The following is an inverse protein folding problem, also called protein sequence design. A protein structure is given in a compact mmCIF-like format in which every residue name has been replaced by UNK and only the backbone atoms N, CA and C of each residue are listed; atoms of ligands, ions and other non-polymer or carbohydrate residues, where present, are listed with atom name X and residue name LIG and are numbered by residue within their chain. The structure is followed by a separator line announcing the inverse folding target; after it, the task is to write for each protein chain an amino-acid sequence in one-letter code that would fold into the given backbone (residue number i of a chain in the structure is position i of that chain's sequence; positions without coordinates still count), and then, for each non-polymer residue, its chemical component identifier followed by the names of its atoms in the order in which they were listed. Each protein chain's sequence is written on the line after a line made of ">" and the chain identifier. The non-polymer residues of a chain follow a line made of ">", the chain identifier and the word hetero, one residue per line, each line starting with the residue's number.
data_IF_578255047379
#
_entry.id   IF_578255047379
#
_cell.length_a   1.000
_cell.length_b   1.000
_cell.length_c   1.000
_cell.angle_alpha   90.00
_cell.angle_beta   90.00
_cell.angle_gamma   90.00
#
_symmetry.space_group_name_H-M   'P 1'
#
loop_
_entity.id
_entity.type
_entity.pdbx_description
1 polymer ?
#
# COMPACT_ATOMS: atom_id res chain seq x y z
N UNK A 1 -0.14 -19.56 -39.48
CA UNK A 1 -0.86 -18.45 -39.12
C UNK A 1 -1.85 -18.46 -37.94
N UNK A 2 -1.11 -18.18 -37.18
CA UNK A 2 -1.72 -18.39 -35.73
C UNK A 2 -2.88 -17.89 -35.77
N UNK A 3 -3.39 -16.37 -36.49
CA UNK A 3 -4.63 -15.83 -36.12
C UNK A 3 -5.51 -16.81 -36.55
N UNK A 4 -5.37 -17.87 -37.73
CA UNK A 4 -6.60 -18.64 -38.03
C UNK A 4 -6.13 -19.71 -37.37
N UNK A 5 -5.34 -20.25 -36.29
CA UNK A 5 -5.83 -21.02 -35.32
C UNK A 5 -6.40 -20.95 -33.64
N UNK A 6 -6.83 -19.45 -34.19
CA UNK A 6 -7.36 -18.75 -33.29
C UNK A 6 -6.55 -18.50 -31.93
N UNK A 7 -5.48 -18.26 -32.37
CA UNK A 7 -4.32 -17.45 -31.29
C UNK A 7 -4.64 -16.10 -30.76
N UNK A 8 -5.13 -15.49 -30.01
CA UNK A 8 -4.95 -14.27 -29.90
C UNK A 8 -3.93 -13.51 -29.06
N UNK A 9 -3.97 -12.37 -28.83
CA UNK A 9 -2.67 -11.39 -28.23
C UNK A 9 -3.78 -11.47 -26.94
N UNK A 10 -2.71 -11.38 -26.04
CA UNK A 10 -3.23 -11.29 -24.34
C UNK A 10 -2.44 -10.31 -23.60
N UNK A 11 -3.07 -9.95 -22.85
CA UNK A 11 -2.57 -8.71 -21.53
C UNK A 11 -2.12 -9.70 -20.05
N UNK A 12 -0.85 -9.71 -20.05
CA UNK A 12 -0.38 -10.32 -18.67
C UNK A 12 -0.14 -9.15 -17.45
N UNK A 13 -0.80 -9.03 -16.58
CA UNK A 13 -0.53 -8.37 -15.56
C UNK A 13 1.05 -8.89 -14.74
N UNK A 14 2.40 -8.22 -15.08
CA UNK A 14 3.51 -7.99 -14.01
C UNK A 14 3.06 -6.80 -12.93
N UNK A 15 3.33 -7.16 -11.41
CA UNK A 15 3.57 -6.90 -10.57
C UNK A 15 4.78 -6.63 -10.10
N UNK A 16 5.74 -5.04 -9.55
CA UNK A 16 6.26 -4.70 -8.98
C UNK A 16 7.30 -5.62 -8.74
N UNK A 17 6.11 -6.56 -7.24
CA UNK A 17 7.40 -7.74 -7.12
C UNK A 17 8.29 -8.82 -7.63
N UNK A 18 7.00 -9.33 -9.27
CA UNK A 18 7.77 -10.05 -9.73
C UNK A 18 8.78 -9.56 -11.22
N UNK A 19 8.93 -7.75 -11.30
CA UNK A 19 10.09 -7.53 -11.96
C UNK A 19 11.17 -7.54 -11.28
N UNK A 20 12.07 -8.21 -11.90
CA UNK A 20 13.47 -8.56 -11.41
C UNK A 20 14.37 -6.90 -12.08
N UNK A 21 14.57 -6.96 -13.16
CA UNK A 21 15.71 -6.35 -14.08
C UNK A 21 15.01 -5.09 -14.83
N UNK A 22 15.47 -3.74 -15.42
CA UNK A 22 14.99 -2.92 -16.26
C UNK A 22 15.92 -2.33 -16.85
N UNK A 23 16.13 -2.29 -18.12
CA UNK A 23 16.77 -0.93 -18.65
C UNK A 23 16.20 -0.41 -19.92
N UNK A 24 15.92 1.39 -19.79
CA UNK A 24 15.88 2.38 -20.66
C UNK A 24 16.73 2.95 -21.57
N UNK A 25 16.55 2.74 -23.05
CA UNK A 25 17.25 3.46 -23.71
C UNK A 25 17.00 4.87 -24.62
N UNK A 26 17.42 5.09 -24.98
CA UNK A 26 16.50 6.34 -25.85
C UNK A 26 17.11 6.05 -27.76
N UNK A 27 16.33 6.24 -28.18
CA UNK A 27 15.69 5.64 -29.77
C UNK A 27 16.51 6.92 -30.42
N UNK A 28 16.99 6.70 -31.21
CA UNK A 28 17.13 7.38 -32.54
C UNK A 28 16.61 8.74 -32.89
N UNK A 29 15.06 8.27 -32.70
CA UNK A 29 14.01 9.41 -32.38
C UNK A 29 13.73 10.17 -30.94
N UNK A 30 14.84 10.38 -30.03
CA UNK A 30 14.80 10.57 -29.24
C UNK A 30 13.68 9.90 -28.09
N UNK A 31 12.60 9.25 -28.62
CA UNK A 31 12.06 8.80 -27.10
C UNK A 31 12.50 7.36 -26.43
N UNK A 32 12.45 7.12 -24.83
CA UNK A 32 12.69 6.26 -24.63
C UNK A 32 12.10 5.11 -24.40
N UNK A 33 12.44 3.75 -24.64
CA UNK A 33 12.00 2.62 -25.06
C UNK A 33 12.98 1.63 -23.87
N UNK A 34 12.10 0.43 -23.71
CA UNK A 34 12.49 -0.40 -23.20
C UNK A 34 13.77 -1.16 -23.82
N UNK A 35 15.08 -1.25 -23.59
CA UNK A 35 15.84 -1.90 -23.94
C UNK A 35 16.46 -3.80 -23.18
N UNK A 36 15.64 -3.73 -22.25
CA UNK A 36 15.78 -4.80 -21.52
C UNK A 36 14.79 -4.91 -20.55
N UNK A 37 14.05 -6.24 -20.45
CA UNK A 37 13.61 -6.38 -18.93
C UNK A 37 12.98 -7.51 -19.00
N UNK A 38 13.44 -7.96 -17.79
CA UNK A 38 13.30 -9.04 -16.40
C UNK A 38 12.68 -9.39 -15.85
N UNK A 39 11.37 -10.68 -15.60
CA UNK A 39 10.70 -10.73 -14.65
C UNK A 39 10.40 -12.18 -14.38
N UNK A 40 9.63 -12.24 -13.67
CA UNK A 40 9.51 -13.36 -13.11
C UNK A 40 7.91 -13.87 -13.43
N UNK A 41 7.66 -15.22 -14.33
CA UNK A 41 6.27 -15.28 -15.24
C UNK A 41 5.45 -16.06 -14.27
N UNK A 42 6.00 -16.85 -13.74
CA UNK A 42 5.63 -17.98 -12.77
C UNK A 42 6.43 -18.43 -11.85
N UNK A 43 5.53 -18.93 -10.79
CA UNK A 43 6.07 -19.43 -9.25
C UNK A 43 5.65 -20.61 -8.95
N UNK A 44 6.08 -22.04 -9.28
CA UNK A 44 5.36 -22.67 -9.34
C UNK A 44 6.29 -23.64 -7.95
N UNK A 45 5.62 -24.07 -6.57
CA UNK A 45 6.92 -24.65 -5.44
C UNK A 45 8.48 -23.82 -5.68
N UNK A 46 8.97 -24.60 -5.53
CA UNK A 46 10.53 -24.44 -5.65
C UNK A 46 10.66 -23.94 -6.78
N UNK A 47 10.09 -24.12 -7.93
CA UNK A 47 10.68 -23.91 -9.43
C UNK A 47 10.54 -22.12 -9.99
N UNK A 48 10.90 -21.18 -10.55
CA UNK A 48 10.91 -20.16 -10.89
C UNK A 48 11.05 -19.67 -12.11
N UNK A 49 9.91 -19.91 -13.63
CA UNK A 49 9.88 -19.16 -14.78
C UNK A 49 10.01 -17.85 -14.94
N UNK A 50 11.58 -17.60 -15.29
CA UNK A 50 12.16 -16.17 -15.36
C UNK A 50 11.64 -15.94 -17.21
N UNK A 51 11.28 -14.50 -17.89
CA UNK A 51 11.31 -14.31 -18.88
C UNK A 51 12.16 -12.91 -19.28
N UNK A 52 13.36 -12.86 -19.85
CA UNK A 52 14.17 -11.51 -20.26
C UNK A 52 13.90 -11.44 -21.69
N UNK A 53 13.19 -9.88 -21.91
CA UNK A 53 12.89 -9.64 -23.33
C UNK A 53 13.82 -8.65 -23.70
N UNK A 54 14.48 -8.60 -25.09
CA UNK A 54 15.22 -7.93 -25.52
C UNK A 54 14.30 -7.22 -26.47
N UNK A 55 14.80 -6.44 -27.33
CA UNK A 55 14.40 -5.98 -28.99
C UNK A 55 14.15 -7.07 -29.82
N UNK A 56 15.32 -8.14 -30.05
CA UNK A 56 15.71 -8.97 -30.68
C UNK A 56 15.03 -10.53 -30.18
N UNK A 57 15.39 -10.82 -29.05
CA UNK A 57 15.48 -11.68 -28.71
C UNK A 57 14.22 -11.98 -27.35
N UNK A 58 13.09 -13.20 -27.22
CA UNK A 58 13.06 -13.50 -26.15
C UNK A 58 13.51 -14.94 -25.15
N UNK A 59 14.20 -14.79 -24.28
CA UNK A 59 14.54 -15.74 -23.28
C UNK A 59 13.67 -16.51 -22.08
N UNK A 60 13.49 -17.40 -21.88
CA UNK A 60 12.66 -18.13 -21.04
C UNK A 60 14.01 -19.07 -20.04
N UNK A 61 13.79 -18.81 -18.89
CA UNK A 61 15.12 -19.74 -18.04
C UNK A 61 14.05 -19.87 -16.87
N UNK A 62 14.30 -21.37 -16.60
CA UNK A 62 13.80 -22.26 -15.46
C UNK A 62 14.64 -22.32 -14.71
N UNK A 63 14.43 -21.99 -13.41
CA UNK A 63 15.39 -21.87 -12.38
C UNK A 63 14.91 -22.23 -10.85
N UNK A 64 15.50 -23.52 -10.20
CA UNK A 64 15.43 -24.09 -9.05
C UNK A 64 15.43 -23.20 -7.77
N UNK A 65 15.22 -23.03 -6.19
CA UNK A 65 15.43 -22.05 -5.75
C UNK A 65 16.96 -21.98 -5.18
N UNK A 66 17.96 -22.64 -5.54
CA UNK A 66 19.11 -22.73 -5.59
C UNK A 66 19.69 -21.90 -6.71
N UNK A 67 19.08 -21.30 -7.57
CA UNK A 67 19.28 -20.52 -8.65
C UNK A 67 20.10 -21.50 -9.87
N UNK A 68 19.86 -22.93 -9.50
CA UNK A 68 20.40 -23.86 -10.99
C UNK A 68 19.84 -23.38 -12.01
N UNK A 69 19.60 -23.44 -12.83
CA UNK A 69 19.12 -23.33 -14.31
C UNK A 69 18.60 -24.86 -14.70
N UNK A 70 17.62 -25.39 -14.88
CA UNK A 70 17.25 -25.99 -15.47
C UNK A 70 16.81 -26.44 -16.98
N UNK A 71 16.13 -25.43 -17.39
CA UNK A 71 15.98 -25.41 -18.45
C UNK A 71 15.99 -23.68 -19.27
N UNK A 72 16.46 -23.42 -20.26
CA UNK A 72 16.89 -22.26 -21.28
C UNK A 72 16.36 -22.42 -22.56
N UNK A 73 15.29 -21.75 -23.02
CA UNK A 73 14.90 -21.18 -24.01
C UNK A 73 15.27 -19.75 -24.58
N UNK A 74 15.54 -19.71 -26.17
CA UNK A 74 15.54 -18.37 -26.84
C UNK A 74 15.11 -18.37 -28.43
N UNK A 75 14.25 -17.54 -28.23
CA UNK A 75 13.51 -17.32 -29.50
C UNK A 75 13.27 -15.74 -29.70
N UNK A 76 13.21 -15.61 -31.20
CA UNK A 76 13.44 -14.39 -31.91
C UNK A 76 11.99 -13.40 -31.47
N UNK A 77 11.80 -12.43 -31.27
CA UNK A 77 10.87 -10.93 -30.93
C UNK A 77 10.66 -10.61 -31.98
N UNK A 78 9.92 -10.79 -32.68
CA UNK A 78 9.23 -10.33 -34.44
C UNK A 78 8.55 -9.35 -34.18
N UNK A 79 8.62 -8.64 -33.20
CA UNK A 79 8.44 -6.94 -32.97
C UNK A 79 9.30 -5.95 -33.32
N UNK A 80 10.54 -6.48 -33.12
CA UNK A 80 11.85 -5.59 -32.93
C UNK A 80 11.84 -4.34 -31.43
N UNK A 81 10.97 -4.59 -30.70
CA UNK A 81 10.32 -3.96 -29.61
C UNK A 81 9.87 -4.85 -28.12
N UNK A 82 10.01 -4.35 -27.38
CA UNK A 82 9.58 -4.95 -25.40
C UNK A 82 8.32 -4.90 -25.43
N UNK A 83 7.18 -5.81 -25.88
CA UNK A 83 5.61 -5.61 -26.03
C UNK A 83 5.02 -5.17 -24.32
N UNK A 84 5.74 -4.08 -23.41
CA UNK A 84 6.08 -4.14 -22.20
C UNK A 84 5.05 -2.64 -22.33
N UNK A 85 4.42 -2.26 -21.15
CA UNK A 85 3.41 -0.86 -20.90
C UNK A 85 3.40 -1.05 -19.71
N UNK A 86 4.43 0.22 -18.98
CA UNK A 86 4.97 0.63 -17.31
C UNK A 86 3.49 1.21 -17.00
N UNK A 87 2.46 0.71 -15.95
CA UNK A 87 1.45 1.38 -16.12
C UNK A 87 1.96 1.93 -14.40
N UNK A 88 1.71 3.49 -14.23
CA UNK A 88 1.94 4.22 -13.25
C UNK A 88 0.99 4.41 -12.27
N UNK A 89 1.22 4.37 -11.13
CA UNK A 89 -0.43 5.49 -10.35
C UNK A 89 -0.03 6.44 -10.40
N UNK A 90 1.18 7.16 -9.82
CA UNK A 90 1.44 8.31 -9.85
C UNK A 90 3.40 8.03 -10.23
N UNK A 91 4.11 9.08 -11.44
CA UNK A 91 5.14 8.47 -11.84
C UNK A 91 6.16 9.37 -10.89
N UNK A 92 6.92 8.82 -10.71
CA UNK A 92 8.28 8.95 -9.98
C UNK A 92 9.13 9.56 -10.74
N UNK A 93 10.84 9.85 -10.42
CA UNK A 93 11.47 10.60 -11.13
C UNK A 93 12.36 9.64 -11.73
N UNK A 94 12.23 8.34 -11.09
CA UNK A 94 12.96 7.27 -12.35
C UNK A 94 12.31 6.33 -12.91
N UNK A 95 12.67 6.60 -14.12
CA UNK A 95 11.54 5.47 -14.63
C UNK A 95 11.16 4.28 -15.01
N UNK A 96 10.41 3.56 -14.84
CA UNK A 96 10.23 2.39 -14.07
C UNK A 96 9.39 2.38 -12.83
N UNK A 97 9.74 3.21 -11.91
CA UNK A 97 9.30 3.19 -10.23
C UNK A 97 8.21 4.61 -10.77
N UNK A 98 6.89 3.51 -9.84
CA UNK A 98 5.80 4.90 -9.58
C UNK A 98 6.23 5.41 -8.24
N UNK A 99 4.98 6.42 -7.78
CA UNK A 99 5.17 6.74 -6.43
C UNK A 99 3.65 6.43 -5.73
N UNK A 100 4.12 5.25 -4.75
CA UNK A 100 2.44 4.58 -4.03
C UNK A 100 1.72 6.01 -3.46
N UNK A 101 0.52 5.95 -3.32
CA UNK A 101 -0.10 7.33 -2.42
C UNK A 101 -0.44 6.73 -1.58
N UNK A 102 0.03 5.59 -0.48
CA UNK A 102 0.17 5.14 0.10
C UNK A 102 1.53 5.23 1.38
N UNK A 103 2.28 5.53 0.48
CA UNK A 103 3.48 5.14 0.62
C UNK A 103 3.68 6.21 2.60
N UNK A 104 3.40 7.55 2.24
CA UNK A 104 3.32 8.83 3.60
C UNK A 104 2.26 8.36 4.53
N UNK A 105 1.35 7.63 4.06
CA UNK A 105 0.76 6.89 5.08
C UNK A 105 1.26 5.83 6.06
N UNK A 106 1.92 4.53 5.22
CA UNK A 106 2.43 3.99 5.58
C UNK A 106 3.40 3.88 7.35
N UNK A 107 3.96 4.95 7.04
CA UNK A 107 4.81 5.23 8.40
C UNK A 107 3.52 5.85 9.35
N UNK A 108 2.81 6.70 9.03
CA UNK A 108 2.07 7.30 9.98
C UNK A 108 0.95 5.55 10.76
N UNK A 109 0.65 4.87 10.07
CA UNK A 109 0.03 3.68 10.00
C UNK A 109 0.68 2.64 11.25
N UNK A 110 2.16 2.64 10.84
CA UNK A 110 3.58 2.29 11.94
C UNK A 110 3.33 3.08 13.07
N UNK A 111 3.23 4.10 12.93
CA UNK A 111 3.29 4.62 14.30
C UNK A 111 2.14 4.56 15.35
N UNK A 112 0.61 4.53 14.49
CA UNK A 112 -0.01 4.12 15.54
C UNK A 112 -0.39 2.65 15.96
N UNK A 113 0.32 1.57 15.15
CA UNK A 113 0.75 0.61 15.57
C UNK A 113 1.22 0.05 16.87
N UNK A 114 2.44 0.87 17.01
CA UNK A 114 3.34 1.20 17.77
C UNK A 114 2.47 2.07 19.38
N UNK A 115 1.48 2.70 18.67
CA UNK A 115 0.98 3.35 20.43
C UNK A 115 -0.15 2.38 20.52
N UNK A 116 -0.60 1.81 19.81
CA UNK A 116 -1.30 0.77 20.48
C UNK A 116 -0.83 -0.60 21.38
N UNK A 117 0.39 -0.97 20.79
CA UNK A 117 1.32 -1.73 21.47
C UNK A 117 1.48 -1.12 23.40
N UNK A 118 1.69 0.25 22.69
CA UNK A 118 2.51 1.01 24.35
C UNK A 118 1.20 1.05 25.26
N UNK A 119 -0.37 1.12 24.64
CA UNK A 119 -1.57 0.99 25.70
C UNK A 119 -1.53 -0.48 25.60
N UNK A 120 -1.72 -1.22 25.39
CA UNK A 120 -1.71 -3.16 25.75
C UNK A 120 -1.05 -3.13 26.49
N UNK A 121 0.28 -2.36 26.34
CA UNK A 121 1.32 -2.79 27.61
C UNK A 121 0.75 -2.11 29.12
N UNK A 122 0.32 -0.80 28.65
CA UNK A 122 -0.14 -0.13 29.53
C UNK A 122 -1.26 -0.75 30.71
N UNK A 123 -1.94 -1.03 29.91
CA UNK A 123 -3.07 -1.81 30.78
C UNK A 123 -3.64 -2.99 31.01
N UNK A 124 -1.78 -3.92 30.52
CA UNK A 124 -1.44 -4.90 31.19
C UNK A 124 -0.90 -4.89 32.82
N UNK A 125 0.01 -4.03 32.51
CA UNK A 125 0.76 -3.47 34.10
C UNK A 125 -0.18 -2.89 35.15
N UNK A 126 -1.13 -1.94 34.58
CA UNK A 126 -2.32 -1.49 35.56
C UNK A 126 -3.47 -2.41 35.81
N UNK A 127 -3.79 -3.64 34.81
CA UNK A 127 -4.00 -4.66 35.68
C UNK A 127 -3.83 -5.54 36.50
N UNK A 128 -2.64 -5.41 36.66
CA UNK A 128 -1.41 -6.20 37.75
C UNK A 128 -0.96 -5.26 38.66
N UNK A 129 -1.17 -4.39 39.35
CA UNK A 129 -1.02 -3.05 40.21
C UNK A 129 0.05 -3.94 41.70
N UNK A 130 0.85 -3.24 41.53
CA UNK A 130 2.24 -3.31 42.84
C UNK A 130 1.83 -2.80 43.95
N UNK A 131 1.84 -3.71 44.88
CA UNK A 131 1.71 -3.47 46.19
C UNK A 131 2.44 -2.90 46.92
N UNK A 132 3.26 -1.89 47.59
CA UNK A 132 4.16 -1.28 47.67
C UNK A 132 4.42 -1.52 49.73
N UNK A 133 5.29 -1.85 50.53
CA UNK A 133 4.82 -2.19 51.56
C UNK A 133 5.91 -2.70 52.28
N UNK A 134 5.97 -1.96 53.35
CA UNK A 134 7.67 -2.51 54.59
C UNK A 134 7.83 -4.04 54.38
N UNK A 135 8.63 -4.29 54.88
CA UNK A 135 9.02 -5.97 55.50
C UNK A 135 8.76 -6.00 56.29
N UNK A 136 7.85 -5.52 57.16
CA UNK A 136 7.10 -6.15 58.47
C UNK A 136 5.50 -5.75 58.10
N UNK A 137 5.13 -5.79 56.96
CA UNK A 137 3.77 -6.21 56.69
C UNK A 137 3.54 -6.91 56.20
N UNK A 138 1.89 -7.75 56.95
CA UNK A 138 1.71 -8.92 56.57
C UNK A 138 1.01 -9.04 55.37
N UNK A 139 1.25 -9.31 54.10
CA UNK A 139 0.50 -9.42 52.72
C UNK A 139 -0.63 -10.55 52.38
N UNK A 140 -1.24 -10.90 52.58
CA UNK A 140 -2.31 -11.94 52.05
C UNK A 140 -3.11 -11.87 50.79
N UNK A 141 -2.76 -12.76 49.69
CA UNK A 141 -3.52 -12.38 48.45
C UNK A 141 -4.69 -13.07 48.68
N UNK A 142 -5.66 -12.00 47.75
CA UNK A 142 -6.97 -12.68 47.83
C UNK A 142 -8.01 -11.70 47.41
N UNK A 143 -8.61 -11.46 46.71
CA UNK A 143 -10.03 -10.70 46.85
C UNK A 143 -10.28 -10.49 48.29
N UNK A 144 -10.59 -9.21 48.96
CA UNK A 144 -11.19 -8.63 50.20
C UNK A 144 -10.03 -9.53 51.00
N UNK A 145 -8.64 -9.74 50.80
CA UNK A 145 -7.53 -9.83 52.21
C UNK A 145 -7.30 -8.60 52.89
N UNK A 146 -7.05 -9.12 53.98
CA UNK A 146 -6.91 -7.89 55.43
C UNK A 146 -5.32 -7.85 54.78
N UNK A 147 -4.56 -6.82 54.83
CA UNK A 147 -3.01 -6.00 55.01
C UNK A 147 -3.23 -5.63 56.45
N UNK A 148 -2.27 -6.68 57.33
CA UNK A 148 -1.88 -6.24 58.97
C UNK A 148 -0.64 -5.10 58.62
N UNK A 149 -0.44 -3.91 59.52
CA UNK A 149 0.23 -3.00 59.75
C UNK A 149 0.25 -3.11 60.68
N UNK A 150 1.91 -2.80 61.07
CA UNK A 150 2.07 -2.69 62.43
C UNK A 150 1.81 -1.48 62.78
N UNK A 151 1.45 -1.48 64.24
CA UNK A 151 0.83 -0.43 65.06
C UNK A 151 1.50 0.58 65.04
N UNK A 152 2.70 0.92 65.55
CA UNK A 152 3.76 1.92 65.55
C UNK A 152 4.70 2.07 63.98
N UNK A 153 3.92 2.05 62.89
CA UNK A 153 4.21 2.26 61.90
C UNK A 153 3.43 3.84 61.32
N UNK A 154 4.84 4.34 61.05
CA UNK A 154 4.54 5.96 60.24
C UNK A 154 3.75 6.19 59.15
N UNK A 155 2.87 6.83 59.45
CA UNK A 155 1.77 7.39 58.63
C UNK A 155 2.08 7.43 56.58
N UNK A 156 3.35 7.84 56.71
CA UNK A 156 3.95 7.85 55.12
C UNK A 156 4.56 6.17 55.02
N UNK A 157 4.80 5.45 55.67
CA UNK A 157 5.05 3.86 55.53
C UNK A 157 4.03 3.08 55.11
N UNK A 158 2.64 3.31 55.36
CA UNK A 158 1.34 2.61 55.15
C UNK A 158 1.75 2.13 53.58
N UNK A 159 1.26 0.81 53.83
CA UNK A 159 0.96 0.21 52.11
C UNK A 159 -0.08 0.91 51.44
N UNK A 160 0.52 1.26 50.34
CA UNK A 160 -0.09 2.19 48.95
C UNK A 160 0.05 0.96 47.50
N UNK A 161 -0.54 1.14 46.96
CA UNK A 161 -1.31 0.79 45.45
C UNK A 161 -0.06 1.65 44.57
N UNK A 162 0.87 0.91 43.92
CA UNK A 162 1.36 1.45 42.67
C UNK A 162 0.30 1.09 41.71
N UNK A 163 0.11 2.20 41.06
CA UNK A 163 -1.08 2.06 40.04
C UNK A 163 -0.78 3.54 39.13
N UNK A 164 -0.49 3.07 37.98
CA UNK A 164 -0.74 4.45 36.70
C UNK A 164 -1.60 5.39 37.25
N UNK A 165 -1.94 6.34 37.07
CA UNK A 165 -2.71 7.18 37.08
C UNK A 165 -4.21 7.10 35.89
N UNK A 166 -3.90 6.49 34.23
CA UNK A 166 -4.37 6.26 33.34
C UNK A 166 -4.47 7.44 32.18
N UNK A 167 -3.71 8.53 32.87
CA UNK A 167 -3.89 10.09 32.50
C UNK A 167 -3.08 9.85 31.01
N UNK A 168 -1.82 8.58 31.05
CA UNK A 168 -1.07 8.55 29.91
C UNK A 168 -1.93 7.64 28.88
N UNK A 169 -2.42 6.83 29.15
CA UNK A 169 -3.80 6.18 27.93
C UNK A 169 -4.55 7.20 27.31
N UNK A 170 -4.78 7.97 27.78
CA UNK A 170 -5.92 9.26 27.21
C UNK A 170 -4.95 9.98 26.37
N UNK A 171 -3.31 10.38 27.03
CA UNK A 171 -2.74 10.89 25.61
C UNK A 171 -2.67 10.54 25.00
N UNK A 172 -2.25 9.18 24.74
CA UNK A 172 -1.84 7.74 23.80
C UNK A 172 -3.09 8.22 22.84
N UNK A 173 -4.37 7.67 23.26
CA UNK A 173 -5.17 7.98 22.17
C UNK A 173 -5.75 9.33 21.60
N UNK A 174 -5.56 9.99 22.46
CA UNK A 174 -5.67 11.27 22.00
C UNK A 174 -4.65 11.71 20.69
N UNK A 175 -3.34 11.40 20.68
CA UNK A 175 -2.54 10.98 19.91
C UNK A 175 -2.72 10.37 18.48
N UNK A 176 -3.30 9.06 18.76
CA UNK A 176 -3.63 8.42 17.92
C UNK A 176 -4.66 8.89 16.69
N UNK A 177 -5.83 9.54 17.57
CA UNK A 177 -6.91 10.26 17.08
C UNK A 177 -6.03 10.99 15.73
N UNK A 178 -5.19 12.37 16.35
CA UNK A 178 -4.19 13.32 15.86
C UNK A 178 -3.46 12.40 14.58
N UNK A 179 -3.57 11.42 14.65
CA UNK A 179 -2.54 10.62 13.77
C UNK A 179 -3.47 9.74 12.42
N UNK A 180 -4.47 9.39 12.73
CA UNK A 180 -5.98 9.01 12.26
C UNK A 180 -5.97 10.34 11.51
N UNK A 181 -6.27 11.48 11.82
CA UNK A 181 -6.89 12.69 11.19
C UNK A 181 -5.89 12.94 9.97
N UNK A 182 -4.39 13.14 10.24
CA UNK A 182 -3.33 13.27 9.62
C UNK A 182 -3.34 12.22 8.45
N UNK A 183 -3.89 11.59 8.31
CA UNK A 183 -4.13 10.05 7.40
C UNK A 183 -5.21 10.58 6.65
N UNK A 184 -6.58 11.11 6.83
CA UNK A 184 -7.43 10.90 6.15
C UNK A 184 -6.65 12.73 5.62
N UNK A 185 -5.98 13.82 5.90
CA UNK A 185 -6.02 14.82 5.24
C UNK A 185 -4.90 14.41 4.14
N UNK A 186 -4.00 13.17 4.27
CA UNK A 186 -2.67 12.99 3.24
C UNK A 186 -3.91 11.95 2.37
N UNK A 187 -4.86 11.48 2.76
CA UNK A 187 -5.34 10.13 1.88
C UNK A 187 -6.44 11.21 0.55
N UNK A 188 -6.97 12.81 1.44
CA UNK A 188 -8.18 13.19 1.05
C UNK A 188 -9.50 12.45 1.45
N UNK A 189 -9.47 11.73 2.18
CA UNK A 189 -11.28 10.74 2.60
C UNK A 189 -11.88 11.11 3.76
N UNK A 190 -11.06 12.07 4.62
CA UNK A 190 -11.99 12.93 5.41
C UNK A 190 -13.38 13.26 5.25
N UNK A 191 -13.92 13.75 4.12
CA UNK A 191 -15.36 13.77 3.43
C UNK A 191 -15.85 12.80 3.86
N UNK A 192 -15.30 11.30 3.46
CA UNK A 192 -16.13 9.52 3.20
C UNK A 192 -15.99 9.80 4.91
N UNK A 193 -15.18 9.50 5.65
CA UNK A 193 -15.14 8.79 6.98
C UNK A 193 -15.32 10.18 8.14
N UNK A 194 -15.54 11.47 7.57
CA UNK A 194 -16.69 12.28 8.49
C UNK A 194 -18.15 11.95 8.84
N UNK A 195 -18.32 10.61 10.04
CA UNK A 195 -19.13 9.91 10.94
C UNK A 195 -20.25 11.09 11.36
N UNK A 196 -19.52 12.41 11.38
CA UNK A 196 -20.04 13.52 12.14
C UNK A 196 -20.20 14.42 11.28
N UNK A 197 -21.59 14.03 9.82
CA UNK A 197 -21.87 15.17 9.26
C UNK A 197 -22.84 16.66 9.49
N UNK A 198 -22.44 16.63 10.81
CA UNK A 198 -23.41 17.55 11.51
C UNK A 198 -22.58 18.67 12.29
N UNK A 199 -20.97 18.69 12.12
CA UNK A 199 -19.83 19.52 12.10
C UNK A 199 -19.13 20.36 10.95
N UNK A 200 -19.35 19.60 9.82
CA UNK A 200 -19.17 20.26 8.23
C UNK A 200 -20.34 21.09 7.57
N UNK A 201 -19.77 22.12 7.23
CA UNK A 201 -20.82 22.49 6.74
C UNK A 201 -20.56 21.96 4.84
N UNK A 202 -21.76 22.07 4.38
CA UNK A 202 -21.67 22.07 3.09
C UNK A 202 -20.80 22.59 1.84
N UNK A 203 -20.41 23.09 2.27
CA UNK A 203 -19.30 24.33 1.22
C UNK A 203 -18.07 22.98 1.35
N UNK A 204 -17.80 23.11 2.48
CA UNK A 204 -16.10 22.47 3.21
C UNK A 204 -16.42 20.73 2.89
N UNK A 205 -17.34 20.01 2.64
CA UNK A 205 -17.80 18.45 2.56
C UNK A 205 -17.41 19.02 0.55
N UNK A 206 -17.71 19.77 0.25
CA UNK A 206 -17.44 19.96 -1.33
C UNK A 206 -16.42 20.21 -1.50
N UNK A 207 -15.49 21.13 -1.06
CA UNK A 207 -14.31 21.32 -1.31
C UNK A 207 -13.40 19.95 -0.96
N UNK A 208 -13.85 18.89 -0.21
CA UNK A 208 -12.73 17.78 -0.04
C UNK A 208 -13.04 16.59 -0.87
N UNK A 209 -14.29 16.98 -1.28
CA UNK A 209 -14.97 15.88 -2.15
C UNK A 209 -14.51 16.45 -3.72
N UNK A 210 -13.71 18.03 -4.25
CA UNK A 210 -13.30 18.09 -4.97
C UNK A 210 -11.87 17.80 -5.43
N UNK A 211 -10.96 17.75 -3.89
CA UNK A 211 -9.97 17.26 -4.05
C UNK A 211 -9.59 15.83 -4.20
N UNK A 212 -10.97 14.74 -3.90
CA UNK A 212 -10.68 13.41 -3.66
C UNK A 212 -10.80 13.46 -5.55
N UNK A 213 -12.20 13.92 -6.21
CA UNK A 213 -12.27 13.64 -7.71
C UNK A 213 -10.96 14.18 -8.54
N UNK A 214 -10.60 15.16 -8.10
CA UNK A 214 -8.95 15.30 -8.82
C UNK A 214 -8.05 14.53 -8.63
N UNK A 215 -7.79 13.70 -7.51
CA UNK A 215 -6.84 12.67 -7.52
C UNK A 215 -7.61 11.57 -8.33
N UNK A 216 -8.68 11.23 -8.63
CA UNK A 216 -9.29 10.66 -9.23
C UNK A 216 -9.48 10.40 -10.48
N UNK A 217 -9.05 12.09 -10.91
CA UNK A 217 -9.02 12.32 -12.54
C UNK A 217 -7.52 12.48 -12.42
N UNK A 218 -6.61 12.26 -12.01
CA UNK A 218 -5.27 12.13 -12.40
C UNK A 218 -5.05 11.04 -12.19
N UNK A 219 -5.72 9.45 -11.72
CA UNK A 219 -5.57 8.50 -12.20
C UNK A 219 -6.50 8.11 -13.24
N UNK A 220 -7.30 8.18 -13.60
CA UNK A 220 -8.20 7.97 -14.94
C UNK A 220 -7.37 8.32 -16.02
N UNK A 221 -6.73 9.45 -16.20
CA UNK A 221 -5.42 10.02 -17.45
C UNK A 221 -4.36 9.23 -17.17
N UNK A 222 -3.93 8.35 -16.20
CA UNK A 222 -2.70 7.59 -16.31
C UNK A 222 -3.19 6.11 -16.53
N UNK A 223 -4.45 6.04 -16.31
CA UNK A 223 -5.04 4.62 -16.96
C UNK A 223 -5.33 4.62 -18.36
N UNK A 224 -6.17 6.02 -19.07
CA UNK A 224 -5.89 6.14 -19.84
C UNK A 224 -4.79 5.98 -21.21
N UNK A 225 -3.90 6.63 -20.65
CA UNK A 225 -3.01 6.74 -21.55
C UNK A 225 -2.42 4.91 -21.29
N UNK A 226 -2.31 4.11 -20.67
CA UNK A 226 -1.79 2.84 -20.38
C UNK A 226 -2.45 2.13 -21.07
N UNK A 227 -4.05 2.07 -20.90
CA UNK A 227 -4.36 1.61 -21.84
C UNK A 227 -4.78 1.43 -23.36
N UNK A 228 -4.22 2.63 -23.80
CA UNK A 228 -3.98 2.91 -24.97
C UNK A 228 -2.86 2.47 -25.56
N UNK A 229 -2.10 2.53 -24.71
CA UNK A 229 -0.55 1.92 -25.14
C UNK A 229 -0.73 0.29 -25.14
N UNK A 230 -1.29 0.09 -24.48
CA UNK A 230 -1.83 -1.63 -24.45
C UNK A 230 -2.41 -1.82 -25.86
N UNK A 231 -3.81 -1.41 -25.89
CA UNK A 231 -4.56 -1.03 -27.41
C UNK A 231 -3.32 -1.47 -28.80
N UNK A 232 -2.50 -0.30 -28.83
CA UNK A 232 -1.76 -0.11 -29.65
C UNK A 232 -0.45 -1.13 -29.75
N UNK A 233 0.26 -1.63 -28.90
CA UNK A 233 0.67 -3.07 -28.81
C UNK A 233 -0.36 -4.55 -29.32
N UNK A 234 -1.98 -4.71 -28.91
CA UNK A 234 -2.65 -5.49 -29.58
C UNK A 234 -2.35 -5.45 -31.00
N UNK A 235 -3.44 -3.89 -31.17
CA UNK A 235 -3.02 -4.26 -33.00
C UNK A 235 -1.83 -3.99 -33.53
N UNK A 236 -0.54 -3.82 -33.07
CA UNK A 236 0.64 -4.23 -33.54
C UNK A 236 0.65 -5.90 -33.93
N UNK A 237 0.60 -6.55 -32.87
CA UNK A 237 0.21 -8.21 -32.89
C UNK A 237 -0.75 -8.57 -34.04
N UNK A 238 -1.61 -7.71 -34.13
CA UNK A 238 -2.87 -8.19 -35.07
C UNK A 238 -2.19 -7.49 -36.56
N UNK A 239 -1.53 -7.05 -37.04
CA UNK A 239 -0.83 -5.82 -38.08
C UNK A 239 -1.86 -5.33 -38.76
N UNK A 240 -2.82 -4.48 -38.02
CA UNK A 240 -3.62 -3.40 -37.87
C UNK A 240 -3.54 -2.15 -37.57
N UNK A 241 -3.53 -1.13 -38.38
CA UNK A 241 -3.72 -0.03 -37.84
C UNK A 241 -4.44 0.16 -36.66
N UNK A 242 -3.66 1.28 -35.74
CA UNK A 242 -4.57 1.45 -34.62
C UNK A 242 -5.19 2.76 -34.80
N UNK A 243 -6.88 2.51 -34.54
CA UNK A 243 -7.90 3.23 -35.18
C UNK A 243 -8.76 3.48 -33.14
N UNK A 244 -8.67 3.03 -32.40
CA UNK A 244 -9.05 3.19 -30.70
C UNK A 244 -8.83 4.13 -30.35
N UNK A 245 -9.89 4.91 -29.94
CA UNK A 245 -9.82 6.07 -29.21
C UNK A 245 -10.25 5.58 -27.93
N UNK A 246 -9.71 5.77 -26.57
CA UNK A 246 -9.80 5.45 -25.39
C UNK A 246 -10.55 6.79 -24.01
N UNK A 247 -11.02 6.56 -23.23
CA UNK A 247 -11.76 7.51 -23.03
C UNK A 247 -12.48 7.38 -21.51
N UNK A 248 -11.52 8.32 -20.34
CA UNK A 248 -11.89 7.83 -19.22
C UNK A 248 -12.62 8.93 -18.44
N UNK A 249 -14.37 8.61 -17.53
CA UNK A 249 -14.57 9.94 -17.01
C UNK A 249 -13.46 10.48 -16.05
N UNK A 250 -13.84 11.73 -16.44
CA UNK A 250 -13.05 13.36 -15.61
C UNK A 250 -13.74 13.79 -14.46
N UNK A 251 -15.10 13.86 -14.82
CA UNK A 251 -16.05 14.43 -13.14
C UNK A 251 -16.47 12.97 -12.67
N UNK A 252 -16.07 13.13 -11.29
CA UNK A 252 -15.92 12.44 -10.24
C UNK A 252 -17.31 13.32 -9.38
N UNK A 253 -18.08 14.13 -9.68
CA UNK A 253 -19.39 14.72 -8.73
C UNK A 253 -20.05 13.99 -8.64
N UNK A 254 -20.14 13.75 -6.89
CA UNK A 254 -21.33 13.34 -6.84
C UNK A 254 -22.77 14.18 -6.91
N UNK A 255 -23.41 13.88 -7.84
CA UNK A 255 -24.67 14.52 -7.55
C UNK A 255 -25.39 13.96 -6.66
N UNK A 256 -25.97 14.86 -5.92
CA UNK A 256 -26.67 14.69 -5.17
C UNK A 256 -27.81 14.51 -5.53
N UNK A 257 -29.27 13.72 -5.42
CA UNK A 257 -30.56 13.24 -5.87
C UNK A 257 -31.24 14.74 -5.44
N UNK A 258 -30.96 15.40 -5.20
CA UNK A 258 -31.92 16.57 -4.40
C UNK A 258 -32.47 17.21 -4.83
N UNK A 259 -32.81 17.48 -6.83
CA UNK A 259 -33.12 18.36 -7.18
C UNK A 259 -33.77 18.07 -8.98
N UNK A 260 -34.86 16.98 -8.04
CA UNK A 260 -35.82 16.71 -9.50
C UNK A 260 -37.38 16.42 -8.47
#
# INVERSE_FOLDING_TARGET
>A
DEIAAGVRPYVNLITPLMVLDWQWERSATGRYQLAYFKYIEEINGDVKTIKVWTPDTVKTVVVNDNQVTIESTEEVNGLGEIPAVCCYNKRGIIRGIGISDIGDIADQQRYIYNLSSEIEQTIRLDSHPSVVATPNTILSAGAGSIIQVPEDLDPGLKPYILQSSGANIASILATMASSVDAIDKMANTGAIRATDAKTMSGIAMQTEFMMLASRLAEKADALELCEEHIWRWIYKYMGVNYDAEIAYPHAYNIVTTAQT
#
